data_IF_438672398611
#
_entry.id   IF_438672398611
#
_cell.length_a   1.000
_cell.length_b   1.000
_cell.length_c   1.000
_cell.angle_alpha   90.00
_cell.angle_beta   90.00
_cell.angle_gamma   90.00
#
_symmetry.space_group_name_H-M   'P 1'
#
loop_
_entity.id
_entity.type
_entity.pdbx_description
1 polymer ?
#
# COMPACT_ATOMS: atom_id res chain seq x y z
N UNK A 1 -15.91 -20.35 32.64
CA UNK A 1 -14.21 -20.28 32.93
C UNK A 1 -14.40 -19.59 32.13
N UNK A 2 -13.91 -18.12 32.53
CA UNK A 2 -13.47 -16.89 31.29
C UNK A 2 -11.83 -16.82 31.33
N UNK A 3 -11.21 -17.29 30.37
CA UNK A 3 -10.32 -17.78 29.65
C UNK A 3 -9.82 -16.01 30.09
N UNK A 4 -8.76 -15.78 30.84
CA UNK A 4 -7.98 -14.32 30.74
C UNK A 4 -7.03 -14.50 29.64
N UNK A 5 -7.08 -13.82 28.44
CA UNK A 5 -6.55 -12.95 27.55
C UNK A 5 -5.51 -12.27 28.17
N UNK A 6 -4.25 -13.90 28.51
CA UNK A 6 -2.87 -13.15 28.43
C UNK A 6 -2.24 -12.95 27.26
N UNK A 7 -1.48 -11.86 27.29
CA UNK A 7 -0.67 -11.21 25.92
C UNK A 7 0.35 -12.25 25.24
N UNK A 8 0.03 -13.79 25.22
CA UNK A 8 0.83 -14.37 24.83
C UNK A 8 1.81 -13.67 23.14
N UNK A 9 2.91 -13.25 23.34
CA UNK A 9 3.78 -13.08 22.42
C UNK A 9 3.97 -14.04 21.11
N UNK A 10 3.45 -13.31 20.18
CA UNK A 10 3.78 -14.43 18.73
C UNK A 10 2.66 -14.51 18.32
N UNK A 11 1.37 -14.70 18.91
CA UNK A 11 -0.02 -14.97 18.65
C UNK A 11 -0.07 -14.70 17.05
N UNK A 12 0.02 -13.73 16.22
CA UNK A 12 -0.12 -13.34 14.95
C UNK A 12 1.07 -13.88 14.15
N UNK A 13 1.80 -14.35 14.74
CA UNK A 13 3.15 -15.06 14.51
C UNK A 13 2.36 -16.44 13.83
N UNK A 14 1.54 -16.91 15.03
CA UNK A 14 1.31 -18.45 14.68
C UNK A 14 0.27 -18.38 14.13
N UNK A 15 -1.02 -17.09 14.07
CA UNK A 15 -1.57 -17.49 13.20
C UNK A 15 -1.85 -16.79 11.66
N UNK A 16 -0.58 -16.14 11.25
CA UNK A 16 -0.62 -16.89 10.19
C UNK A 16 0.20 -17.54 9.21
N UNK A 17 1.11 -18.29 10.45
CA UNK A 17 1.63 -19.78 10.15
C UNK A 17 0.33 -20.40 9.79
N UNK A 18 -0.08 -20.32 10.60
CA UNK A 18 -1.17 -21.09 10.52
C UNK A 18 -2.06 -21.23 9.15
N UNK A 19 -2.31 -19.76 8.77
CA UNK A 19 -3.51 -19.28 7.54
C UNK A 19 -2.21 -19.33 6.75
N UNK A 20 -1.51 -19.80 5.96
CA UNK A 20 -0.56 -20.18 5.27
C UNK A 20 -0.09 -21.80 4.57
N UNK A 21 -0.34 -22.38 6.05
CA UNK A 21 -0.22 -23.83 5.77
C UNK A 21 -1.50 -24.31 5.44
N UNK A 22 -2.78 -23.81 5.95
CA UNK A 22 -3.67 -23.61 5.43
C UNK A 22 -4.37 -23.78 3.64
N UNK A 23 -3.41 -22.45 3.56
CA UNK A 23 -3.69 -21.82 2.10
C UNK A 23 -3.10 -23.30 0.98
N UNK A 24 -1.54 -23.41 1.46
CA UNK A 24 -1.05 -24.45 0.65
C UNK A 24 -1.91 -25.98 1.10
N UNK A 25 -2.56 -25.88 1.79
CA UNK A 25 -2.98 -27.75 2.06
C UNK A 25 -4.11 -27.45 0.79
N UNK A 26 -4.77 -26.24 0.55
CA UNK A 26 -5.88 -25.91 -0.55
C UNK A 26 -5.40 -26.16 -1.87
N UNK A 27 -4.04 -26.02 -2.07
CA UNK A 27 -3.25 -25.86 -3.58
C UNK A 27 -3.53 -24.50 -4.26
N UNK A 28 -3.20 -23.68 -2.90
CA UNK A 28 -2.91 -21.85 -3.21
C UNK A 28 -1.44 -21.70 -3.01
N UNK A 29 -1.33 -20.98 -4.55
CA UNK A 29 0.70 -21.29 -4.44
C UNK A 29 1.18 -20.07 -4.17
N UNK A 30 0.22 -18.87 -3.66
CA UNK A 30 0.43 -17.31 -3.19
C UNK A 30 -0.30 -17.28 -2.06
N UNK A 31 0.30 -16.76 -1.05
CA UNK A 31 0.06 -15.86 0.10
C UNK A 31 -0.22 -14.70 0.36
N UNK A 32 -1.01 -13.30 0.12
CA UNK A 32 -0.48 -12.33 0.13
C UNK A 32 -0.61 -11.08 1.07
N UNK A 33 0.51 -10.67 2.16
CA UNK A 33 0.76 -10.41 3.30
C UNK A 33 -0.08 -8.72 2.99
N UNK A 34 0.00 -8.15 1.79
CA UNK A 34 -0.08 -6.85 0.98
C UNK A 34 0.81 -5.75 0.89
N UNK A 35 1.18 -4.49 0.92
CA UNK A 35 2.22 -3.98 0.92
C UNK A 35 2.45 -3.38 2.51
N UNK A 36 4.08 -3.48 1.98
CA UNK A 36 5.43 -3.14 3.30
C UNK A 36 5.27 -1.40 2.95
N UNK A 37 6.13 -0.58 4.05
CA UNK A 37 5.95 0.41 4.21
C UNK A 37 7.68 0.86 3.20
N UNK A 38 7.48 1.37 1.78
CA UNK A 38 9.36 1.35 1.14
C UNK A 38 9.85 2.96 1.31
N UNK A 39 9.06 3.94 1.98
CA UNK A 39 9.69 5.18 2.61
C UNK A 39 10.26 4.80 4.20
N UNK A 40 11.78 5.48 4.37
CA UNK A 40 12.47 5.33 5.49
C UNK A 40 12.13 6.40 6.25
N UNK A 41 11.30 6.99 5.71
CA UNK A 41 11.02 8.19 7.08
C UNK A 41 9.10 7.38 7.81
N UNK A 42 9.19 6.63 7.14
CA UNK A 42 7.85 6.13 8.10
C UNK A 42 8.09 4.94 8.90
N UNK A 43 8.50 5.40 9.91
CA UNK A 43 9.25 4.33 10.92
C UNK A 43 8.23 3.78 11.64
N UNK A 44 6.94 4.51 12.13
CA UNK A 44 5.87 3.53 12.60
C UNK A 44 5.50 2.28 11.52
N UNK A 45 5.68 1.98 10.67
CA UNK A 45 5.34 1.49 9.68
C UNK A 45 6.10 0.28 10.08
N UNK A 46 7.36 0.53 9.76
CA UNK A 46 8.55 -0.57 9.89
C UNK A 46 8.50 -2.11 10.57
N UNK A 47 7.75 -1.49 11.61
CA UNK A 47 7.67 -3.13 11.93
C UNK A 47 6.84 -3.97 11.62
N UNK A 48 5.79 -3.52 11.11
CA UNK A 48 4.56 -4.26 10.74
C UNK A 48 5.49 -4.72 9.00
N UNK A 49 6.26 -3.79 8.64
CA UNK A 49 7.23 -4.27 7.12
C UNK A 49 7.47 -5.58 7.48
N UNK A 50 8.63 -5.38 8.61
CA UNK A 50 9.64 -6.68 9.40
C UNK A 50 8.55 -7.64 9.95
N UNK A 51 7.60 -7.85 10.24
CA UNK A 51 6.44 -9.33 10.36
C UNK A 51 6.71 -9.48 9.61
N UNK A 52 5.77 -9.07 8.45
CA UNK A 52 5.14 -9.68 7.03
C UNK A 52 6.71 -10.30 6.57
N UNK A 53 7.66 -9.52 6.10
CA UNK A 53 9.30 -10.35 6.12
C UNK A 53 9.81 -11.25 6.26
N UNK A 54 9.65 -11.31 7.74
CA UNK A 54 9.44 -12.50 8.35
C UNK A 54 9.53 -13.92 8.07
N UNK A 55 8.03 -13.85 7.32
CA UNK A 55 7.31 -15.10 6.77
C UNK A 55 8.51 -15.49 5.30
N UNK A 56 9.59 -15.13 4.87
CA UNK A 56 10.14 -15.88 3.86
C UNK A 56 9.93 -15.04 1.88
N UNK A 57 8.76 -14.58 2.28
CA UNK A 57 7.76 -14.03 0.87
C UNK A 57 8.98 -13.19 0.19
N UNK A 58 8.64 -12.54 -0.97
CA UNK A 58 8.99 -11.90 -2.01
C UNK A 58 8.31 -10.66 -2.18
N UNK A 59 9.40 -9.44 -2.12
CA UNK A 59 8.66 -8.12 -2.18
C UNK A 59 8.38 -7.71 -3.75
N UNK A 60 6.93 -7.71 -4.13
CA UNK A 60 6.71 -7.11 -5.59
C UNK A 60 6.20 -6.19 -6.10
N UNK A 61 6.91 -5.53 -6.57
CA UNK A 61 5.94 -4.32 -7.36
C UNK A 61 4.73 -4.12 -8.15
N UNK A 62 3.82 -3.39 -7.15
CA UNK A 62 2.59 -3.63 -7.41
C UNK A 62 2.35 -2.09 -8.22
N UNK A 63 1.63 -2.24 -9.63
CA UNK A 63 1.47 -0.77 -10.04
C UNK A 63 -0.37 -0.63 -10.06
N UNK A 64 -0.59 0.28 -9.61
CA UNK A 64 -2.13 0.87 -9.59
C UNK A 64 -2.51 1.63 -10.86
N UNK A 65 -3.71 1.58 -11.33
CA UNK A 65 -4.02 2.19 -12.85
C UNK A 65 -5.35 3.33 -12.61
N UNK A 66 -4.98 4.46 -12.78
CA UNK A 66 -6.44 4.59 -12.89
C UNK A 66 -6.75 5.70 -14.52
N UNK A 67 -8.09 4.95 -14.40
CA UNK A 67 -8.65 6.28 -15.89
C UNK A 67 -9.46 6.59 -15.43
N UNK A 68 -9.18 8.07 -16.03
CA UNK A 68 -9.74 9.38 -15.56
C UNK A 68 -10.92 10.08 -16.95
N UNK A 69 -11.99 9.91 -16.33
CA UNK A 69 -13.08 10.11 -18.20
C UNK A 69 -13.16 11.52 -18.20
N UNK A 70 -13.21 12.32 -16.81
CA UNK A 70 -13.69 13.61 -16.77
C UNK A 70 -12.95 14.14 -17.74
N UNK A 71 -13.36 15.44 -18.47
CA UNK A 71 -12.58 16.36 -19.23
C UNK A 71 -12.03 17.17 -18.30
N UNK A 72 -12.74 17.90 -17.52
CA UNK A 72 -12.28 18.43 -16.60
C UNK A 72 -11.14 18.35 -15.70
N UNK A 73 -10.85 17.27 -15.18
CA UNK A 73 -9.62 16.48 -14.29
C UNK A 73 -8.68 16.34 -15.37
N UNK A 74 -9.20 16.04 -16.62
CA UNK A 74 -7.85 15.87 -17.63
C UNK A 74 -7.06 17.61 -18.01
N UNK A 75 -7.69 18.09 -17.86
CA UNK A 75 -7.51 19.85 -18.18
C UNK A 75 -6.86 20.38 -16.86
N UNK A 76 -7.32 19.96 -15.61
CA UNK A 76 -6.70 20.63 -14.61
C UNK A 76 -5.28 19.96 -14.50
N UNK A 77 -5.04 18.64 -14.75
CA UNK A 77 -3.46 18.13 -14.83
C UNK A 77 -2.99 18.45 -16.02
N UNK A 78 -3.20 18.85 -17.19
CA UNK A 78 -2.57 19.62 -18.17
C UNK A 78 -2.06 21.28 -17.80
N UNK A 79 -3.14 21.51 -16.72
CA UNK A 79 -2.78 22.93 -16.56
C UNK A 79 -1.89 23.17 -15.42
N UNK A 80 -2.03 21.94 -14.49
CA UNK A 80 -0.98 21.82 -13.49
C UNK A 80 1.01 21.68 -14.14
N UNK A 81 0.24 20.55 -15.00
CA UNK A 81 1.88 20.13 -15.91
C UNK A 81 2.43 21.50 -16.66
N UNK A 82 1.59 22.64 -16.95
CA UNK A 82 2.18 23.13 -18.11
C UNK A 82 2.76 24.55 -17.10
N UNK A 83 1.67 24.59 -15.49
CA UNK A 83 2.69 25.68 -14.97
C UNK A 83 3.82 25.00 -14.32
N UNK A 84 3.76 23.76 -13.88
CA UNK A 84 5.02 23.19 -13.02
C UNK A 84 6.53 23.68 -14.11
N UNK A 85 6.12 23.67 -15.87
CA UNK A 85 7.07 23.98 -16.49
C UNK A 85 6.85 25.35 -16.98
N UNK A 86 6.41 26.35 -16.39
CA UNK A 86 6.69 27.56 -16.54
C UNK A 86 6.38 28.10 -17.58
N UNK A 87 5.35 27.30 -18.94
CA UNK A 87 5.02 27.71 -19.68
C UNK A 87 3.80 28.60 -20.22
N UNK A 88 3.16 28.75 -18.71
CA UNK A 88 1.79 29.80 -18.73
C UNK A 88 2.08 30.53 -17.11
N UNK A 89 2.07 32.16 -17.46
CA UNK A 89 1.74 32.47 -16.08
C UNK A 89 0.71 32.24 -15.43
N UNK A 90 1.40 32.37 -13.82
CA UNK A 90 0.41 31.83 -12.72
C UNK A 90 -0.90 32.25 -12.90
N UNK A 91 -1.07 33.54 -13.10
CA UNK A 91 -2.32 34.16 -13.18
C UNK A 91 -3.62 33.50 -14.12
N UNK A 92 -3.35 32.67 -15.27
CA UNK A 92 -4.07 32.09 -15.72
C UNK A 92 -4.82 31.08 -15.16
N UNK A 93 -4.16 30.59 -14.35
CA UNK A 93 -4.65 29.30 -13.47
C UNK A 93 -5.84 29.75 -12.54
N UNK A 94 -5.94 30.97 -12.34
CA UNK A 94 -7.08 31.84 -11.02
C UNK A 94 -8.61 31.07 -11.75
N UNK A 95 -8.32 30.92 -12.75
CA UNK A 95 -10.10 30.99 -13.29
C UNK A 95 -10.73 28.95 -13.75
N UNK A 96 -9.67 28.70 -12.99
CA UNK A 96 -10.15 26.96 -13.11
C UNK A 96 -10.41 26.58 -11.59
N UNK A 97 -10.14 27.43 -10.91
CA UNK A 97 -10.99 26.41 -9.31
C UNK A 97 -12.50 26.79 -9.47
#
# INVERSE_FOLDING_TARGET
MQVSMENIHGRNNLLIWEMIKYAKSKGIETFDLGGIATDPEKRKESGVSFFKLSFGGKVTPVFHYEKINSKKYVLLQAAEKARSKGLLPDFVFRFLH
#
